data_IF_783249529339
#
_entry.id   IF_783249529339
#
_cell.length_a   1.000
_cell.length_b   1.000
_cell.length_c   1.000
_cell.angle_alpha   90.00
_cell.angle_beta   90.00
_cell.angle_gamma   90.00
#
_symmetry.space_group_name_H-M   'P 1'
#
loop_
_entity.id
_entity.type
_entity.pdbx_description
1 polymer ?
#
# COMPACT_ATOMS: atom_id res chain seq x y z
N UNK A 1 8.43 21.87 -11.70
CA UNK A 1 9.22 21.26 -12.26
C UNK A 1 10.08 20.60 -11.67
N UNK A 2 9.98 19.87 -10.66
CA UNK A 2 11.05 19.62 -9.65
C UNK A 2 10.73 18.17 -8.37
N UNK A 3 9.21 17.57 -8.93
CA UNK A 3 8.47 16.64 -8.18
C UNK A 3 8.25 15.33 -8.90
N UNK A 4 8.73 15.10 -10.07
CA UNK A 4 8.38 13.84 -10.45
C UNK A 4 9.50 12.45 -10.34
N UNK A 5 10.68 13.18 -9.85
CA UNK A 5 11.52 12.01 -9.97
C UNK A 5 11.93 11.40 -8.46
N UNK A 6 10.97 11.61 -7.47
CA UNK A 6 11.35 10.61 -6.34
C UNK A 6 10.58 9.17 -6.30
N UNK A 7 9.37 8.90 -6.65
CA UNK A 7 8.20 7.78 -6.82
C UNK A 7 9.56 6.88 -8.18
N UNK A 8 10.28 7.24 -8.76
CA UNK A 8 10.82 6.53 -10.16
C UNK A 8 11.87 6.23 -9.45
N UNK A 9 12.64 5.91 -8.40
CA UNK A 9 13.91 5.19 -8.33
C UNK A 9 13.73 3.92 -7.42
N UNK A 10 12.37 3.21 -6.77
CA UNK A 10 12.04 2.08 -6.55
C UNK A 10 11.72 1.25 -6.94
N UNK A 11 11.05 1.07 -8.38
CA UNK A 11 10.29 0.48 -8.74
C UNK A 11 10.97 -0.26 -10.00
N UNK A 12 11.95 0.11 -10.16
CA UNK A 12 13.07 -0.55 -11.15
C UNK A 12 14.27 -1.54 -10.72
N UNK A 13 14.00 -2.06 -9.48
CA UNK A 13 14.69 -2.74 -8.80
C UNK A 13 14.32 -4.61 -9.27
N UNK A 14 15.27 -5.02 -9.60
CA UNK A 14 15.21 -6.36 -10.34
C UNK A 14 14.45 -7.20 -8.50
N UNK A 15 13.04 -8.35 -9.09
CA UNK A 15 12.97 -8.96 -8.20
C UNK A 15 13.79 -10.36 -7.70
N UNK A 16 13.91 -11.02 -6.63
CA UNK A 16 15.11 -11.68 -6.50
C UNK A 16 15.38 -12.87 -7.64
N UNK A 17 14.26 -12.93 -8.91
CA UNK A 17 14.22 -13.75 -9.75
C UNK A 17 15.11 -12.75 -10.75
N UNK A 18 15.19 -11.34 -10.82
CA UNK A 18 15.99 -10.49 -11.76
C UNK A 18 15.04 -10.45 -13.02
N UNK A 19 13.24 -10.24 -12.43
CA UNK A 19 12.50 -9.69 -13.51
C UNK A 19 12.05 -7.91 -12.66
N UNK A 20 12.50 -7.34 -13.88
CA UNK A 20 12.38 -6.28 -13.78
C UNK A 20 10.38 -5.88 -13.42
N UNK A 21 10.17 -5.06 -12.07
CA UNK A 21 8.51 -4.72 -12.99
C UNK A 21 8.43 -3.42 -13.82
N UNK A 22 7.83 -3.90 -14.66
CA UNK A 22 7.26 -3.02 -15.97
C UNK A 22 5.75 -3.17 -15.90
N UNK A 23 5.00 -2.43 -16.92
CA UNK A 23 3.93 -2.43 -17.12
C UNK A 23 3.18 -3.42 -17.92
N UNK A 24 4.33 -4.16 -18.62
CA UNK A 24 3.79 -5.87 -19.21
C UNK A 24 3.66 -6.78 -18.33
N UNK A 25 4.01 -6.49 -16.79
CA UNK A 25 4.57 -7.59 -15.90
C UNK A 25 3.78 -6.98 -14.27
N UNK A 26 2.44 -6.04 -14.85
CA UNK A 26 2.27 -5.51 -13.13
C UNK A 26 1.56 -6.47 -12.77
N UNK A 27 1.03 -7.21 -11.99
CA UNK A 27 -0.15 -7.73 -11.06
C UNK A 27 -0.97 -6.73 -11.08
N UNK A 28 -1.83 -7.21 -12.05
CA UNK A 28 -3.71 -6.79 -11.62
C UNK A 28 -4.57 -7.73 -11.10
N UNK A 29 -5.80 -7.69 -11.22
CA UNK A 29 -6.83 -8.21 -10.34
C UNK A 29 -7.31 -8.71 -11.54
N UNK A 30 -6.93 -10.25 -11.63
CA UNK A 30 -7.78 -11.61 -12.62
C UNK A 30 -8.94 -11.64 -12.57
N UNK A 31 -9.75 -11.48 -11.66
CA UNK A 31 -11.45 -11.60 -11.50
C UNK A 31 -11.79 -10.46 -11.33
N UNK A 32 -13.39 -10.17 -11.68
CA UNK A 32 -13.98 -9.20 -10.99
C UNK A 32 -14.41 -9.30 -9.25
N UNK A 33 -13.94 -8.13 -9.27
CA UNK A 33 -13.94 -8.64 -7.27
C UNK A 33 -14.98 -7.16 -7.22
N UNK A 34 -15.72 -7.40 -5.94
CA UNK A 34 -17.05 -6.51 -5.69
C UNK A 34 -16.44 -6.06 -4.00
N UNK A 35 -16.14 -4.89 -4.00
CA UNK A 35 -15.52 -4.48 -2.67
C UNK A 35 -16.57 -4.16 -1.78
N UNK A 36 -17.70 -3.20 -2.13
CA UNK A 36 -19.12 -3.35 -1.52
C UNK A 36 -19.53 -3.00 -2.71
N UNK A 37 -21.25 -2.43 -2.10
CA UNK A 37 -22.39 -2.27 -2.96
C UNK A 37 -22.51 -1.71 -4.33
N UNK A 38 -21.40 -0.74 -3.81
CA UNK A 38 -20.86 0.16 -5.02
C UNK A 38 -19.75 0.87 -5.52
N UNK A 39 -18.63 -0.24 -5.24
CA UNK A 39 -17.45 -0.67 -5.43
C UNK A 39 -16.96 -1.87 -6.17
N UNK A 40 -16.85 -1.47 -7.35
CA UNK A 40 -16.70 -3.00 -8.65
C UNK A 40 -15.10 -2.98 -9.09
N UNK A 41 -14.22 -4.07 -8.94
CA UNK A 41 -12.87 -3.41 -9.23
C UNK A 41 -12.73 -4.42 -10.55
N UNK A 42 -12.70 -4.17 -11.93
CA UNK A 42 -12.87 -4.57 -13.08
C UNK A 42 -11.76 -5.63 -13.28
N UNK A 43 -11.45 -6.67 -14.29
CA UNK A 43 -10.74 -7.33 -14.46
C UNK A 43 -9.57 -6.51 -15.21
N UNK A 44 -8.44 -6.67 -15.15
CA UNK A 44 -6.87 -6.23 -15.58
C UNK A 44 -6.81 -5.14 -15.34
N UNK A 45 -7.79 -4.19 -14.02
CA UNK A 45 -7.62 -2.93 -13.14
C UNK A 45 -6.29 -3.83 -12.37
N UNK A 46 -5.14 -2.71 -12.70
CA UNK A 46 -4.32 -2.43 -11.89
C UNK A 46 -4.17 -1.74 -9.85
N UNK A 47 -4.61 -1.99 -9.14
CA UNK A 47 -4.54 -1.33 -7.61
C UNK A 47 -3.26 -1.24 -7.31
N UNK A 48 -3.01 0.10 -6.74
CA UNK A 48 -2.30 0.17 -5.88
C UNK A 48 -2.84 0.61 -4.46
N UNK A 49 -2.33 -0.06 -3.34
CA UNK A 49 -2.34 0.32 -2.05
C UNK A 49 -1.05 1.22 -1.35
N UNK A 50 -1.32 2.37 -0.80
CA UNK A 50 -0.86 3.50 -0.64
C UNK A 50 -0.05 3.21 0.88
N UNK A 51 0.73 1.85 1.03
CA UNK A 51 1.18 1.46 2.56
C UNK A 51 2.06 2.52 3.30
N UNK A 52 2.72 3.49 3.09
CA UNK A 52 3.61 4.54 3.25
C UNK A 52 1.98 5.33 4.08
N UNK A 53 1.44 5.67 2.64
CA UNK A 53 -0.06 6.88 3.35
C UNK A 53 -0.86 6.19 4.77
N UNK A 54 -0.95 4.91 4.42
CA UNK A 54 -1.34 4.40 5.23
C UNK A 54 -0.98 4.47 7.28
N UNK A 55 0.19 3.83 6.99
CA UNK A 55 1.11 3.60 8.46
C UNK A 55 1.60 5.24 8.59
N UNK A 56 1.43 5.96 8.15
CA UNK A 56 1.38 8.03 8.69
C UNK A 56 0.04 8.30 8.62
N UNK A 57 -0.96 8.22 8.52
CA UNK A 57 -2.24 8.74 9.01
C UNK A 57 -2.72 8.57 10.08
N UNK A 58 -2.48 9.99 10.79
CA UNK A 58 -2.99 10.52 12.09
C UNK A 58 -4.49 9.66 12.17
N UNK A 59 -5.34 9.29 11.38
CA UNK A 59 -6.99 8.74 11.59
C UNK A 59 -6.22 7.97 12.32
N UNK A 60 -5.24 6.72 11.64
CA UNK A 60 -4.84 5.32 12.60
C UNK A 60 -3.78 5.40 13.36
N UNK A 61 -3.11 6.24 13.48
CA UNK A 61 -1.89 6.25 14.45
C UNK A 61 -1.36 7.57 14.99
N UNK A 62 -1.69 7.93 16.32
CA UNK A 62 -1.07 8.81 16.28
C UNK A 62 0.06 9.16 16.64
N UNK A 63 0.76 10.30 16.16
CA UNK A 63 2.05 10.86 16.01
C UNK A 63 2.86 10.33 15.10
N UNK A 64 1.99 10.17 13.79
CA UNK A 64 2.95 9.18 12.87
C UNK A 64 4.17 8.82 12.31
N UNK A 65 4.59 9.82 12.39
CA UNK A 65 5.87 10.08 12.07
C UNK A 65 7.23 9.61 13.40
N UNK A 66 6.50 9.54 14.37
CA UNK A 66 7.97 8.63 15.44
C UNK A 66 7.74 7.24 15.66
N UNK A 67 8.48 6.81 15.83
CA UNK A 67 9.03 5.60 16.39
C UNK A 67 8.76 4.89 17.27
N UNK A 68 7.45 4.48 17.76
CA UNK A 68 6.58 3.83 18.85
C UNK A 68 6.86 2.67 18.59
N UNK A 69 7.69 1.59 19.27
CA UNK A 69 7.57 0.42 19.15
C UNK A 69 6.34 -0.36 19.67
N UNK A 70 5.72 0.31 20.86
CA UNK A 70 4.50 -0.07 21.21
C UNK A 70 2.97 0.03 21.49
N UNK A 71 2.99 0.86 19.60
CA UNK A 71 2.07 0.95 18.74
C UNK A 71 1.29 -0.52 18.42
N UNK A 72 2.44 -1.69 18.60
CA UNK A 72 2.30 -3.13 18.60
C UNK A 72 2.62 -4.18 19.44
N UNK A 73 2.11 -3.56 20.69
CA UNK A 73 1.85 -4.17 21.62
C UNK A 73 0.64 -5.12 21.91
N UNK A 74 0.31 -6.17 22.64
CA UNK A 74 -0.62 -6.72 22.95
C UNK A 74 -1.55 -5.77 23.48
N UNK A 75 -1.18 -5.10 24.36
CA UNK A 75 -2.03 -3.65 24.64
C UNK A 75 -2.75 -2.88 23.82
N UNK A 76 -2.11 -2.18 23.18
CA UNK A 76 -2.35 -1.47 22.07
C UNK A 76 -3.06 -1.90 20.47
N UNK A 77 -2.20 -3.05 20.41
CA UNK A 77 -3.26 -3.93 19.42
C UNK A 77 -4.70 -3.90 19.69
N UNK A 78 -5.67 -3.57 20.91
CA UNK A 78 -6.69 -4.08 20.97
C UNK A 78 -7.69 -2.29 21.06
N UNK A 79 -7.11 -1.52 20.93
CA UNK A 79 -7.09 -0.19 20.61
C UNK A 79 -7.35 0.41 18.82
N UNK A 80 -6.65 -0.42 18.47
CA UNK A 80 -6.48 -0.56 17.05
C UNK A 80 -7.81 -0.30 16.25
N UNK A 81 -8.03 0.29 14.81
CA UNK A 81 -9.04 0.30 14.26
C UNK A 81 -9.26 -1.00 13.70
N UNK A 82 -10.60 -1.96 13.91
CA UNK A 82 -10.95 -2.97 13.75
C UNK A 82 -10.44 -2.57 12.00
N UNK A 83 -10.28 -3.79 11.26
CA UNK A 83 -10.39 -4.14 10.21
C UNK A 83 -11.30 -4.30 9.43
#
# INVERSE_FOLDING_TARGET
MLQENIVTTHMNTPDSAGKKFNSQNMPSITAHYEVDENLVIEKGVVIFIPIRGIHYDEEYYENPDEFDPDRFSEANKKTRHPL
#
